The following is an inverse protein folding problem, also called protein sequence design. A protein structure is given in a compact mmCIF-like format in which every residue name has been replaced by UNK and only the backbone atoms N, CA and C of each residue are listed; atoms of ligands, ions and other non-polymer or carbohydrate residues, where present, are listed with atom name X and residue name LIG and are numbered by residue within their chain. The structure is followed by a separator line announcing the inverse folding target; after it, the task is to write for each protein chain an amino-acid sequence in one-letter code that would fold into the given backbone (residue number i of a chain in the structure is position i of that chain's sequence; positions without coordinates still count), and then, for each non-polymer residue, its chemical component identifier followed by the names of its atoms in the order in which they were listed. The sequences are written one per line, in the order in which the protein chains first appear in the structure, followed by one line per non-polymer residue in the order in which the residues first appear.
data_IF_594294938379
#
_entry.id   IF_594294938379
#
_cell.length_a   1.000
_cell.length_b   1.000
_cell.length_c   1.000
_cell.angle_alpha   90.00
_cell.angle_beta   90.00
_cell.angle_gamma   90.00
#
_symmetry.space_group_name_H-M   'P 1'
#
loop_
_entity.id
_entity.type
_entity.pdbx_description
1 polymer ?
#
# COMPACT_ATOMS: atom_id res chain seq x y z
N UNK A 1 15.48 -34.52 -43.86
CA UNK A 1 15.82 -34.61 -42.53
C UNK A 1 17.24 -33.50 -42.02
N UNK A 2 17.07 -33.05 -41.34
CA UNK A 2 18.39 -32.57 -40.43
C UNK A 2 18.23 -31.53 -39.87
N UNK A 3 18.25 -31.75 -37.99
CA UNK A 3 17.97 -31.43 -36.80
C UNK A 3 18.20 -29.85 -37.00
N UNK A 4 17.19 -28.83 -36.52
CA UNK A 4 17.33 -27.58 -35.90
C UNK A 4 17.53 -28.24 -34.13
N UNK A 5 19.07 -27.46 -33.59
CA UNK A 5 18.92 -27.98 -32.37
C UNK A 5 18.93 -26.56 -31.80
N UNK A 6 17.62 -26.41 -30.64
CA UNK A 6 17.37 -25.84 -29.58
C UNK A 6 18.94 -25.23 -29.11
N UNK A 7 19.18 -23.71 -29.32
CA UNK A 7 19.83 -23.28 -28.14
C UNK A 7 19.50 -21.95 -27.97
N UNK A 8 18.81 -22.54 -26.44
CA UNK A 8 18.12 -21.17 -25.49
C UNK A 8 19.25 -20.25 -25.12
N UNK A 9 19.10 -19.26 -26.29
CA UNK A 9 20.01 -18.13 -25.37
C UNK A 9 19.53 -17.34 -23.96
N UNK A 10 19.93 -17.88 -23.22
CA UNK A 10 20.36 -17.03 -21.92
C UNK A 10 20.08 -15.77 -22.24
N UNK A 11 18.04 -15.00 -22.09
CA UNK A 11 18.30 -13.74 -21.69
C UNK A 11 19.03 -13.08 -20.77
N UNK A 12 20.24 -12.19 -21.05
CA UNK A 12 20.78 -11.55 -20.26
C UNK A 12 19.67 -10.38 -20.48
N UNK A 13 19.01 -10.49 -19.78
CA UNK A 13 18.18 -8.92 -19.04
C UNK A 13 18.81 -7.80 -19.00
N UNK A 14 19.27 -7.01 -19.56
CA UNK A 14 20.04 -5.33 -19.48
C UNK A 14 18.95 -4.91 -18.66
N UNK A 15 19.29 -4.05 -17.54
CA UNK A 15 18.52 -3.35 -16.67
C UNK A 15 19.03 -2.00 -17.62
N UNK A 16 18.07 -1.89 -18.62
CA UNK A 16 17.92 -0.30 -18.77
C UNK A 16 17.15 0.36 -17.96
N UNK A 17 17.84 1.27 -16.71
CA UNK A 17 17.34 2.14 -16.04
C UNK A 17 16.25 2.80 -16.62
N UNK A 18 14.75 2.37 -17.08
CA UNK A 18 14.17 3.83 -17.64
C UNK A 18 13.42 3.85 -16.38
N UNK A 19 13.65 5.54 -17.14
CA UNK A 19 13.23 6.31 -15.63
C UNK A 19 11.53 6.00 -15.85
N UNK A 20 11.14 5.76 -14.83
CA UNK A 20 10.05 4.86 -14.37
C UNK A 20 9.19 5.76 -14.26
N UNK A 21 7.90 6.41 -14.78
CA UNK A 21 7.07 7.54 -14.28
C UNK A 21 6.05 7.06 -13.04
N UNK A 22 6.96 7.55 -12.29
CA UNK A 22 6.60 7.14 -10.59
C UNK A 22 5.15 8.03 -10.33
N UNK A 23 4.11 7.16 -10.63
CA UNK A 23 2.99 7.27 -9.60
C UNK A 23 2.94 7.78 -8.67
N UNK A 24 2.26 8.81 -8.29
CA UNK A 24 2.15 9.39 -6.95
C UNK A 24 2.40 8.24 -5.96
N UNK A 25 1.44 7.43 -5.73
CA UNK A 25 1.18 6.66 -4.77
C UNK A 25 2.67 5.77 -4.37
N UNK A 26 3.69 5.67 -5.20
CA UNK A 26 4.93 5.32 -4.70
C UNK A 26 5.35 5.90 -3.50
N UNK A 27 5.25 7.52 -3.59
CA UNK A 27 5.82 8.21 -2.49
C UNK A 27 5.07 7.96 -1.57
N UNK A 28 3.96 7.37 -1.17
CA UNK A 28 3.02 7.57 0.24
C UNK A 28 3.34 6.31 0.61
N UNK A 29 3.57 5.13 0.32
CA UNK A 29 3.75 3.54 0.94
C UNK A 29 4.76 2.98 1.49
N UNK A 30 4.11 2.44 3.02
CA UNK A 30 5.16 1.90 3.63
C UNK A 30 6.28 2.92 4.39
N UNK A 31 5.48 3.99 5.15
CA UNK A 31 6.24 5.37 5.49
C UNK A 31 5.94 5.19 6.88
N UNK A 32 6.66 5.84 7.76
CA UNK A 32 6.01 6.02 9.16
C UNK A 32 5.44 7.19 8.72
N UNK A 33 4.08 7.44 9.51
CA UNK A 33 3.44 8.45 9.56
C UNK A 33 3.31 8.82 11.08
N UNK A 34 3.83 10.30 11.16
CA UNK A 34 3.65 10.88 12.46
C UNK A 34 2.72 12.09 12.20
N UNK A 35 1.99 12.45 13.63
CA UNK A 35 1.36 13.99 13.72
C UNK A 35 2.30 14.20 15.12
N UNK A 36 2.43 15.91 15.31
CA UNK A 36 3.17 16.77 16.34
C UNK A 36 4.37 15.30 17.00
N UNK A 37 5.35 15.10 15.98
CA UNK A 37 6.05 14.42 16.45
C UNK A 37 6.31 13.07 16.58
N UNK A 38 5.17 12.31 17.20
CA UNK A 38 4.54 11.02 17.43
C UNK A 38 4.30 10.54 16.55
N UNK A 39 4.64 9.14 16.35
CA UNK A 39 4.01 8.01 15.52
C UNK A 39 2.73 8.04 15.70
N UNK A 40 1.99 8.12 14.45
CA UNK A 40 0.38 7.58 14.67
C UNK A 40 0.47 5.99 13.78
N UNK A 41 1.25 5.83 12.85
CA UNK A 41 1.50 3.98 12.33
C UNK A 41 2.22 4.25 11.34
N UNK A 42 1.98 3.18 9.95
CA UNK A 42 2.51 3.00 8.71
C UNK A 42 1.44 2.75 7.80
N UNK A 43 2.14 4.18 6.48
CA UNK A 43 0.95 3.70 5.71
C UNK A 43 0.62 2.55 4.70
N UNK A 44 -0.24 2.01 4.42
CA UNK A 44 -0.38 0.66 3.69
C UNK A 44 -1.60 0.81 2.36
N UNK A 45 -1.88 2.11 2.06
CA UNK A 45 -2.65 2.46 0.96
C UNK A 45 -3.18 3.95 0.74
N UNK A 46 -3.38 4.36 -0.37
CA UNK A 46 -4.00 5.63 -0.84
C UNK A 46 -5.41 4.92 -1.70
N UNK A 47 -6.22 5.73 -1.55
CA UNK A 47 -7.24 5.75 -2.47
C UNK A 47 -8.43 6.19 -1.89
N UNK A 48 -9.18 6.62 -2.77
CA UNK A 48 -9.62 7.99 -3.34
C UNK A 48 -9.42 9.63 -2.42
N UNK A 49 -8.58 9.41 -2.56
CA UNK A 49 -7.71 10.75 -2.23
C UNK A 49 -7.75 10.63 -0.21
N UNK A 50 -7.59 9.38 0.42
CA UNK A 50 -7.51 9.34 1.51
C UNK A 50 -5.78 8.39 1.67
N UNK A 51 -5.04 8.29 2.34
CA UNK A 51 -4.08 7.97 3.05
C UNK A 51 -4.44 6.91 3.96
N UNK A 52 -4.37 5.61 3.82
CA UNK A 52 -4.69 4.42 4.53
C UNK A 52 -3.71 4.46 5.97
N UNK A 53 -3.50 4.08 6.84
CA UNK A 53 -2.48 4.21 7.65
C UNK A 53 -3.48 2.67 8.74
N UNK A 54 -2.04 1.86 9.27
CA UNK A 54 -2.26 0.61 10.01
C UNK A 54 -1.38 1.22 11.57
N UNK A 55 -2.59 0.70 12.37
CA UNK A 55 -1.72 0.96 13.73
C UNK A 55 -1.98 -0.14 14.60
N UNK A 56 -1.08 -1.35 14.57
CA UNK A 56 -1.62 -2.20 15.40
C UNK A 56 -3.01 -2.85 15.21
N UNK A 57 -4.00 -2.49 15.37
CA UNK A 57 -5.13 -2.86 15.80
C UNK A 57 -6.39 -2.35 14.85
N UNK A 58 -5.52 -1.47 14.85
CA UNK A 58 -6.63 -0.14 13.65
C UNK A 58 -6.02 0.12 12.37
N UNK A 59 -6.80 0.57 11.59
CA UNK A 59 -6.97 1.63 10.37
C UNK A 59 -7.33 2.69 10.24
N UNK A 60 -6.83 3.72 10.36
CA UNK A 60 -7.27 4.86 10.46
C UNK A 60 -7.30 5.36 8.36
N UNK A 61 -8.17 6.37 8.22
CA UNK A 61 -8.21 6.82 6.78
C UNK A 61 -8.14 8.17 7.04
N UNK A 62 -7.11 9.10 6.63
CA UNK A 62 -7.13 10.52 6.38
C UNK A 62 -7.15 11.19 5.20
N UNK A 63 -7.75 12.60 5.23
CA UNK A 63 -6.83 12.82 3.54
C UNK A 63 -5.79 13.31 3.40
N UNK A 64 -5.75 13.04 1.84
CA UNK A 64 -3.76 13.62 1.92
C UNK A 64 -4.26 15.12 1.95
N UNK A 65 -4.76 15.68 1.73
CA UNK A 65 -5.03 17.73 2.53
C UNK A 65 -4.65 17.41 3.74
N UNK A 66 -4.46 16.75 4.77
CA UNK A 66 -3.61 16.23 5.70
C UNK A 66 -2.20 16.35 6.17
N UNK A 67 -2.10 16.19 4.72
CA UNK A 67 -0.29 15.96 4.89
C UNK A 67 0.32 17.16 4.71
N UNK A 68 1.50 17.63 5.31
CA UNK A 68 1.98 18.77 5.17
C UNK A 68 3.31 18.64 4.38
N UNK A 69 3.89 17.19 4.79
CA UNK A 69 5.27 16.84 4.31
C UNK A 69 5.74 14.90 3.81
N UNK A 70 5.92 14.64 2.70
CA UNK A 70 5.88 13.94 2.40
C UNK A 70 7.94 13.57 1.59
N UNK A 71 8.35 12.79 3.07
CA UNK A 71 10.41 12.10 2.92
C UNK A 71 10.16 10.94 3.20
N UNK A 72 10.99 10.86 3.83
CA UNK A 72 11.32 9.91 4.28
C UNK A 72 9.65 9.23 5.24
N UNK A 73 9.16 10.00 5.94
CA UNK A 73 8.25 10.04 6.92
C UNK A 73 6.94 10.74 6.61
N UNK A 74 5.91 10.45 6.57
CA UNK A 74 4.60 11.69 6.08
C UNK A 74 4.53 12.05 7.15
N UNK A 75 4.11 13.87 7.18
CA UNK A 75 3.68 14.10 8.31
C UNK A 75 2.76 14.89 8.11
N UNK A 76 1.45 14.45 9.21
CA UNK A 76 0.48 15.10 9.17
C UNK A 76 -0.17 16.53 9.95
N UNK A 77 -1.00 17.39 9.29
CA UNK A 77 -1.13 18.30 10.35
C UNK A 77 -2.39 18.22 10.79
N UNK A 78 -2.96 19.18 11.31
CA UNK A 78 -4.36 18.31 12.16
C UNK A 78 -5.82 17.44 11.05
N UNK A 79 -5.87 16.65 11.77
CA UNK A 79 -6.96 15.69 11.67
C UNK A 79 -7.85 15.30 12.66
N UNK A 80 -9.30 15.23 12.30
CA UNK A 80 -10.48 14.75 13.14
C UNK A 80 -10.20 13.08 13.35
N UNK A 81 -9.30 12.78 14.35
CA UNK A 81 -8.77 10.99 14.75
C UNK A 81 -10.26 10.24 15.07
N UNK A 82 -11.04 10.62 15.65
CA UNK A 82 -12.25 9.72 15.80
C UNK A 82 -13.41 9.19 14.08
N UNK A 83 -13.23 10.83 13.11
CA UNK A 83 -13.74 10.48 12.29
C UNK A 83 -12.65 9.70 11.39
N UNK A 84 -11.00 9.82 11.63
CA UNK A 84 -10.58 8.93 10.65
C UNK A 84 -10.63 7.42 10.87
N UNK A 85 -10.79 7.03 12.23
CA UNK A 85 -10.46 5.83 12.79
C UNK A 85 -12.58 5.15 12.45
N UNK A 86 -13.26 5.69 11.64
CA UNK A 86 -14.34 5.42 11.21
C UNK A 86 -14.64 5.46 9.84
N UNK A 87 -13.47 5.91 9.31
CA UNK A 87 -13.40 5.98 7.83
C UNK A 87 -12.68 4.65 7.84
N UNK A 88 -11.46 4.66 8.17
CA UNK A 88 -10.47 3.78 8.39
C UNK A 88 -11.04 1.97 8.40
N UNK A 89 -12.07 2.39 9.21
CA UNK A 89 -13.26 0.89 10.06
C UNK A 89 -13.34 0.26 8.74
N UNK A 90 -14.34 1.72 7.92
CA UNK A 90 -15.28 1.30 6.52
C UNK A 90 -14.42 1.02 5.65
N UNK A 91 -13.71 1.31 5.16
CA UNK A 91 -12.46 0.76 4.33
C UNK A 91 -12.58 -0.21 4.78
N UNK A 92 -11.80 -0.84 5.83
CA UNK A 92 -11.69 -2.26 6.12
C UNK A 92 -12.61 -3.50 6.29
N UNK A 93 -13.74 -2.92 6.40
CA UNK A 93 -15.04 -3.74 6.02
C UNK A 93 -15.29 -3.99 4.44
N UNK A 94 -15.51 -2.52 3.92
CA UNK A 94 -16.10 -2.82 2.72
C UNK A 94 -14.77 -3.30 1.90
N UNK A 95 -13.89 -3.19 1.47
CA UNK A 95 -12.99 -4.46 1.10
C UNK A 95 -12.86 -5.29 1.68
N UNK A 96 -12.90 -6.43 2.34
CA UNK A 96 -12.49 -7.71 3.46
C UNK A 96 -12.92 -8.32 2.11
N UNK A 97 -12.68 -8.96 1.41
CA UNK A 97 -12.19 -10.08 0.78
C UNK A 97 -12.63 -11.27 1.57
N UNK A 98 -13.34 -11.95 2.03
CA UNK A 98 -13.22 -12.84 3.35
C UNK A 98 -12.61 -14.33 2.46
N UNK A 99 -11.37 -14.41 2.30
CA UNK A 99 -11.13 -16.01 2.17
C UNK A 99 -11.39 -17.10 3.05
N UNK A 100 -12.61 -18.02 2.53
CA UNK A 100 -12.94 -18.89 3.23
C UNK A 100 -11.84 -20.56 2.85
N UNK A 101 -12.22 -21.14 3.84
CA UNK A 101 -11.36 -22.42 3.89
C UNK A 101 -12.28 -23.55 4.05
N UNK A 102 -11.64 -24.80 3.73
CA UNK A 102 -12.35 -25.82 4.04
C UNK A 102 -11.56 -26.43 5.10
N UNK A 103 -12.19 -27.65 5.71
CA UNK A 103 -11.38 -28.32 6.64
C UNK A 103 -9.86 -28.97 6.91
N UNK A 104 -9.51 -28.99 5.05
CA UNK A 104 -8.39 -29.57 4.86
C UNK A 104 -7.58 -28.07 4.09
N UNK A 105 -8.04 -27.35 4.95
CA UNK A 105 -7.43 -25.79 4.51
C UNK A 105 -7.24 -25.05 2.95
N UNK A 106 -8.49 -25.80 2.11
CA UNK A 106 -8.09 -25.12 0.74
C UNK A 106 -9.17 -24.09 0.41
N UNK A 107 -8.70 -23.13 -0.49
CA UNK A 107 -9.61 -21.94 -0.41
C UNK A 107 -11.14 -22.39 -1.09
N UNK A 108 -12.28 -22.06 -0.65
CA UNK A 108 -13.94 -22.22 -1.21
C UNK A 108 -14.01 -21.30 -1.79
N UNK A 109 -14.39 -21.20 -2.93
CA UNK A 109 -14.84 -19.91 -4.04
C UNK A 109 -16.54 -20.01 -3.77
#
# INVERSE_FOLDING_TARGET
MTLKTRILKFLRIEREDSEMDKSPEIDYMCKIVKHRGKKVGESIAVDDGQLLIKNKKEILSVPLDSISAVSDDIILDKFNKAKAKKMGQQWRTERRDEMKYDKNGMLIQ
#
